data_IF_386211752896
#
_entry.id   IF_386211752896
#
_cell.length_a   1.000
_cell.length_b   1.000
_cell.length_c   1.000
_cell.angle_alpha   90.00
_cell.angle_beta   90.00
_cell.angle_gamma   90.00
#
_symmetry.space_group_name_H-M   'P 1'
#
loop_
_entity.id
_entity.type
_entity.pdbx_description
1 polymer ?
#
# COMPACT_ATOMS: atom_id res chain seq x y z
N UNK A 1 27.73 10.92 15.60
CA UNK A 1 27.62 9.55 16.27
C UNK A 1 26.47 9.94 16.81
N UNK A 2 25.83 9.05 16.34
CA UNK A 2 24.11 9.23 17.47
C UNK A 2 24.05 8.40 19.18
N UNK A 3 25.33 8.50 19.40
CA UNK A 3 25.64 7.76 21.04
C UNK A 3 25.91 9.44 21.57
N UNK A 4 25.89 10.72 20.94
CA UNK A 4 25.77 11.65 21.68
C UNK A 4 25.05 12.62 21.43
N UNK A 5 23.48 11.86 20.78
CA UNK A 5 22.57 12.52 20.88
C UNK A 5 21.56 12.49 21.97
N UNK A 6 20.80 13.39 22.19
CA UNK A 6 19.35 13.06 22.55
C UNK A 6 19.07 11.81 22.58
N UNK A 7 18.49 11.27 23.50
CA UNK A 7 17.65 9.91 23.33
C UNK A 7 16.51 9.26 22.48
N UNK A 8 15.94 10.78 22.06
CA UNK A 8 14.72 10.77 20.65
C UNK A 8 15.27 11.05 19.40
N UNK A 9 16.56 11.78 19.42
CA UNK A 9 17.31 11.88 18.19
C UNK A 9 17.87 10.63 17.78
N UNK A 10 18.54 10.12 19.04
CA UNK A 10 19.57 8.95 18.97
C UNK A 10 18.38 8.03 17.91
N UNK A 11 16.99 7.80 19.03
CA UNK A 11 16.04 6.87 18.36
C UNK A 11 15.74 6.93 16.36
N UNK A 12 15.79 8.22 16.40
CA UNK A 12 15.08 8.88 14.76
C UNK A 12 16.28 8.35 13.75
N UNK A 13 17.47 8.66 14.88
CA UNK A 13 18.83 8.32 13.20
C UNK A 13 18.81 6.65 13.35
N UNK A 14 18.91 5.59 14.40
CA UNK A 14 18.76 4.06 14.62
C UNK A 14 17.04 3.64 13.91
N UNK A 15 16.38 4.58 13.58
CA UNK A 15 15.13 4.02 13.24
C UNK A 15 14.94 4.23 11.65
N UNK A 16 15.69 5.59 11.25
CA UNK A 16 15.72 6.08 9.67
C UNK A 16 17.04 5.04 9.26
N UNK A 17 17.88 4.48 9.92
CA UNK A 17 19.40 3.96 8.94
C UNK A 17 18.56 2.45 8.93
N UNK A 18 17.80 2.26 9.83
CA UNK A 18 17.84 0.50 9.96
C UNK A 18 16.73 0.22 8.63
N UNK A 19 15.64 1.46 8.94
CA UNK A 19 15.08 1.48 7.65
C UNK A 19 15.40 1.34 6.16
N UNK A 20 16.28 2.15 6.17
CA UNK A 20 17.31 1.98 5.03
C UNK A 20 18.36 0.95 3.86
N UNK A 21 18.52 0.86 5.43
CA UNK A 21 19.50 -0.81 5.19
C UNK A 21 18.70 -2.08 5.30
N UNK A 22 17.29 -2.18 5.64
CA UNK A 22 16.60 -3.14 5.48
C UNK A 22 15.94 -3.12 4.04
N UNK A 23 15.66 -1.55 3.68
CA UNK A 23 15.23 -1.52 1.83
C UNK A 23 16.06 -1.40 1.12
N UNK A 24 17.27 -1.66 1.46
CA UNK A 24 18.71 -1.57 0.45
C UNK A 24 18.71 -3.54 0.43
N UNK A 25 18.87 -4.25 1.77
CA UNK A 25 18.88 -5.41 1.28
C UNK A 25 17.42 -6.28 0.82
N UNK A 26 16.13 -5.47 0.95
CA UNK A 26 14.88 -5.86 0.32
C UNK A 26 15.42 -5.98 -1.65
N UNK A 27 15.95 -4.90 -1.71
CA UNK A 27 16.16 -4.34 -3.16
C UNK A 27 16.64 -5.52 -3.65
N UNK A 28 17.93 -5.89 -2.71
CA UNK A 28 19.26 -6.64 -3.74
C UNK A 28 18.65 -8.15 -3.96
N UNK A 29 17.57 -8.62 -2.71
CA UNK A 29 17.14 -9.68 -2.76
C UNK A 29 16.07 -9.68 -4.34
N UNK A 30 15.50 -8.85 -4.36
CA UNK A 30 14.18 -8.47 -4.89
C UNK A 30 15.06 -8.56 -6.64
N UNK A 31 16.06 -7.82 -7.19
CA UNK A 31 16.95 -8.14 -7.98
C UNK A 31 17.86 -9.16 -8.45
N UNK A 32 17.89 -9.99 -7.15
CA UNK A 32 18.52 -11.42 -7.41
C UNK A 32 17.64 -12.66 -7.93
N UNK A 33 16.39 -12.36 -7.57
CA UNK A 33 14.76 -12.76 -7.71
C UNK A 33 14.46 -12.43 -9.16
N UNK A 34 15.63 -11.80 -9.69
CA UNK A 34 14.97 -11.05 -10.92
C UNK A 34 13.53 -10.28 -11.55
N UNK A 35 13.04 -9.31 -9.86
CA UNK A 35 12.08 -9.01 -9.87
C UNK A 35 12.20 -7.41 -10.02
N UNK A 36 12.21 -6.91 -10.28
CA UNK A 36 12.94 -5.22 -11.10
C UNK A 36 12.30 -4.45 -10.73
N UNK A 37 12.00 -3.19 -9.93
CA UNK A 37 11.28 -2.06 -10.07
C UNK A 37 11.89 -1.05 -10.33
N UNK A 38 11.23 -0.45 -11.15
CA UNK A 38 11.67 1.22 -11.68
C UNK A 38 10.80 2.23 -10.32
N UNK A 39 10.01 2.30 -9.80
CA UNK A 39 9.68 2.60 -8.68
C UNK A 39 9.52 2.11 -7.28
N UNK A 40 9.88 2.58 -6.39
CA UNK A 40 9.89 2.39 -5.09
C UNK A 40 8.93 3.24 -4.35
N UNK A 41 8.35 3.15 -3.88
CA UNK A 41 7.16 3.90 -3.35
C UNK A 41 7.14 4.36 -1.48
N UNK A 42 7.29 5.09 -1.02
CA UNK A 42 7.46 5.42 0.41
C UNK A 42 6.28 5.65 1.03
N UNK A 43 5.22 5.13 1.72
CA UNK A 43 4.27 5.81 2.01
C UNK A 43 4.17 7.12 2.43
N UNK A 44 5.04 7.30 3.69
CA UNK A 44 5.17 8.34 4.32
C UNK A 44 5.38 9.15 3.55
N UNK A 45 5.80 9.86 2.25
CA UNK A 45 5.60 10.65 1.65
C UNK A 45 4.44 10.82 1.53
N UNK A 46 3.05 10.24 1.35
CA UNK A 46 1.28 10.85 1.17
C UNK A 46 1.36 11.80 2.20
N UNK A 47 1.88 11.55 2.93
CA UNK A 47 1.17 12.26 4.55
C UNK A 47 2.30 13.42 4.85
N UNK A 48 3.67 13.29 4.11
CA UNK A 48 4.47 14.65 4.54
C UNK A 48 4.28 15.71 3.40
N UNK A 49 4.00 14.99 2.17
CA UNK A 49 3.71 16.15 1.12
C UNK A 49 2.54 16.54 0.89
N UNK A 50 1.39 16.44 1.69
CA UNK A 50 0.14 17.02 1.84
C UNK A 50 -0.92 16.26 0.59
N UNK A 51 -0.32 15.10 -0.02
CA UNK A 51 -1.00 14.31 -1.02
C UNK A 51 -1.95 13.58 -1.09
N UNK A 52 -2.60 13.67 0.85
CA UNK A 52 -3.43 13.10 1.10
C UNK A 52 -4.90 14.09 1.00
N UNK A 53 -4.32 15.77 1.21
CA UNK A 53 -5.16 17.19 1.23
C UNK A 53 -5.54 17.26 -0.49
N UNK A 54 -4.70 16.96 -1.27
CA UNK A 54 -4.75 17.40 -2.42
C UNK A 54 -6.23 16.04 -3.00
N UNK A 55 -5.54 15.17 -2.73
CA UNK A 55 -7.14 13.78 -3.25
C UNK A 55 -8.20 14.09 -2.78
N UNK A 56 -8.13 14.32 -1.95
CA UNK A 56 -9.25 14.61 -0.63
C UNK A 56 -10.29 16.19 -1.75
N UNK A 57 -9.20 17.38 -1.57
CA UNK A 57 -9.27 18.24 -2.53
C UNK A 57 -10.11 18.18 -3.94
N UNK A 58 -9.99 17.13 -4.37
CA UNK A 58 -9.92 16.80 -5.97
C UNK A 58 -11.56 16.38 -6.17
N UNK A 59 -11.65 15.73 -4.68
CA UNK A 59 -12.97 14.65 -5.32
C UNK A 59 -13.53 15.74 -4.46
N UNK A 60 -13.91 16.71 -3.51
CA UNK A 60 -14.39 17.57 -3.09
C UNK A 60 -15.02 18.69 -4.12
N UNK A 61 -13.78 18.94 -4.87
CA UNK A 61 -14.36 19.83 -6.32
C UNK A 61 -15.24 18.77 -7.54
N UNK A 62 -15.09 17.61 -7.04
CA UNK A 62 -16.12 16.64 -7.88
C UNK A 62 -17.62 16.47 -7.01
N UNK A 63 -17.79 16.78 -6.09
CA UNK A 63 -18.75 17.02 -5.11
C UNK A 63 -19.36 15.87 -4.59
N UNK A 64 -18.18 14.57 -4.58
CA UNK A 64 -18.17 13.18 -3.65
C UNK A 64 -18.21 13.15 -2.62
N UNK A 65 -17.68 13.88 -1.71
CA UNK A 65 -17.39 14.36 -0.55
C UNK A 65 -18.51 14.43 0.14
N UNK A 66 -18.92 14.20 1.38
CA UNK A 66 -19.79 14.49 2.38
C UNK A 66 -19.46 15.06 3.96
N UNK A 67 -19.62 15.70 4.33
CA UNK A 67 -19.28 16.30 5.56
C UNK A 67 -20.42 15.74 7.00
N UNK A 68 -20.26 14.49 7.68
CA UNK A 68 -21.08 14.12 8.42
C UNK A 68 -20.50 13.34 9.65
N UNK A 69 -21.62 13.97 10.77
CA UNK A 69 -20.74 13.50 12.15
C UNK A 69 -19.66 14.03 12.54
N UNK A 70 -18.73 15.25 11.94
CA UNK A 70 -18.03 16.09 12.05
C UNK A 70 -16.45 15.46 11.54
N UNK A 71 -16.67 14.06 10.34
CA UNK A 71 -15.86 13.49 9.86
C UNK A 71 -16.08 13.59 8.17
N UNK A 72 -14.98 13.43 7.42
CA UNK A 72 -15.11 13.77 6.01
C UNK A 72 -15.59 12.31 5.38
N UNK A 73 -16.45 12.07 4.87
CA UNK A 73 -16.53 10.89 3.74
C UNK A 73 -16.79 10.67 2.22
N UNK A 74 -15.87 9.85 1.77
CA UNK A 74 -16.34 9.57 0.46
C UNK A 74 -17.89 8.84 -0.02
N UNK A 75 -18.47 9.09 -0.90
CA UNK A 75 -19.87 8.71 -0.59
C UNK A 75 -19.43 7.44 -1.87
N UNK A 76 -19.12 6.56 -1.74
CA UNK A 76 -18.32 5.12 -2.69
C UNK A 76 -19.76 4.53 -2.78
N UNK A 77 -20.65 4.36 -2.14
CA UNK A 77 -22.14 3.69 -2.36
C UNK A 77 -22.20 4.63 -4.27
N UNK A 78 -22.08 5.75 -4.40
CA UNK A 78 -22.34 6.21 -5.60
C UNK A 78 -21.79 5.50 -6.76
N UNK A 79 -20.66 4.54 -6.56
CA UNK A 79 -20.06 4.57 -7.36
C UNK A 79 -19.72 2.63 -7.22
N UNK A 80 -20.81 2.00 -6.20
CA UNK A 80 -21.21 0.77 -6.37
C UNK A 80 -20.23 0.07 -5.07
N UNK A 81 -19.80 0.63 -4.16
CA UNK A 81 -19.17 0.35 -2.86
C UNK A 81 -20.57 -0.21 -1.84
N UNK A 82 -20.34 -0.95 -0.81
CA UNK A 82 -21.30 -1.59 -0.21
C UNK A 82 -21.38 -0.49 0.99
N UNK A 83 -20.72 0.49 1.34
CA UNK A 83 -21.22 1.74 2.32
C UNK A 83 -19.94 2.74 1.82
N UNK A 84 -20.46 4.00 2.25
CA UNK A 84 -19.45 5.14 2.26
C UNK A 84 -18.47 5.04 3.08
N UNK A 85 -17.35 5.81 2.72
CA UNK A 85 -15.87 5.69 3.45
C UNK A 85 -15.18 7.20 4.01
N UNK A 86 -14.80 6.53 5.05
CA UNK A 86 -14.28 7.94 6.02
C UNK A 86 -13.07 8.40 5.74
N UNK A 87 -12.68 9.22 5.12
CA UNK A 87 -11.34 9.75 4.79
C UNK A 87 -10.65 10.62 5.87
N UNK A 88 -11.45 11.23 6.67
CA UNK A 88 -10.74 12.09 8.02
C UNK A 88 -11.93 11.88 8.97
N UNK A 89 -11.15 11.11 10.09
CA UNK A 89 -12.34 10.88 11.09
C UNK A 89 -12.40 12.18 11.73
N UNK A 90 -13.69 11.96 13.00
CA UNK A 90 -14.12 13.36 13.70
C UNK A 90 -12.75 13.70 14.39
N UNK A 91 -12.07 13.09 15.15
CA UNK A 91 -10.47 13.48 15.84
C UNK A 91 -9.59 13.87 14.77
N UNK A 92 -9.87 14.55 12.94
CA UNK A 92 -9.26 15.21 12.56
C UNK A 92 -7.99 14.56 11.65
N UNK A 93 -8.20 13.08 12.57
CA UNK A 93 -6.79 12.00 11.85
C UNK A 93 -7.43 11.27 10.35
N UNK A 94 -6.58 11.18 9.68
CA UNK A 94 -6.85 10.44 8.35
C UNK A 94 -7.23 8.91 8.41
N UNK A 95 -8.04 8.65 7.59
CA UNK A 95 -8.11 6.85 8.14
C UNK A 95 -7.53 6.31 6.91
N UNK A 96 -7.12 5.07 7.54
CA UNK A 96 -6.57 4.21 6.29
C UNK A 96 -6.97 4.44 4.46
N UNK A 97 -8.08 4.63 4.43
CA UNK A 97 -8.13 4.69 3.09
C UNK A 97 -8.25 5.64 2.24
N UNK A 98 -7.72 7.29 2.89
CA UNK A 98 -7.46 8.32 2.40
C UNK A 98 -5.79 8.20 1.81
N UNK A 99 -4.67 7.43 2.34
CA UNK A 99 -4.01 7.13 1.97
C UNK A 99 -3.98 6.26 0.44
N UNK A 100 -4.75 5.53 0.28
CA UNK A 100 -5.37 4.59 -0.57
C UNK A 100 -5.38 5.74 -2.06
N UNK A 101 -6.67 6.68 -1.91
CA UNK A 101 -6.89 8.06 -2.61
C UNK A 101 -5.69 8.40 -2.93
N UNK A 102 -4.76 9.08 -1.94
CA UNK A 102 -3.33 9.88 -2.69
C UNK A 102 -2.40 9.08 -3.37
N UNK A 103 -2.38 8.09 -2.96
CA UNK A 103 -1.60 6.89 -3.58
C UNK A 103 -2.12 6.27 -5.36
N UNK A 104 -3.56 6.34 -5.60
CA UNK A 104 -4.00 6.30 -6.60
C UNK A 104 -3.85 7.32 -7.68
N UNK A 105 -4.02 8.88 -7.00
CA UNK A 105 -3.76 9.91 -7.76
C UNK A 105 -2.48 10.09 -7.89
N UNK A 106 -1.56 9.79 -7.63
CA UNK A 106 0.60 9.83 -8.10
C UNK A 106 0.56 9.05 -8.44
N UNK A 107 -0.24 7.84 -8.90
CA UNK A 107 0.17 6.68 -10.07
C UNK A 107 -0.52 7.28 -11.47
N UNK A 108 -1.60 8.08 -11.19
CA UNK A 108 -2.37 8.62 -12.27
C UNK A 108 -1.66 10.13 -12.88
N UNK A 109 -0.97 10.82 -11.90
CA UNK A 109 -0.02 12.08 -11.70
C UNK A 109 0.88 11.33 -12.76
N UNK A 110 1.75 10.36 -12.12
CA UNK A 110 3.11 10.31 -12.92
C UNK A 110 2.58 9.21 -14.36
N UNK A 111 1.77 9.36 -14.90
CA UNK A 111 1.28 9.14 -16.54
C UNK A 111 0.92 7.90 -16.67
N UNK A 112 0.39 6.79 -15.39
CA UNK A 112 -0.40 5.73 -15.43
C UNK A 112 -1.56 5.51 -16.27
N UNK A 113 -1.50 5.26 -17.13
CA UNK A 113 -3.06 5.00 -18.56
C UNK A 113 -3.89 3.85 -17.83
N UNK A 114 -3.27 2.82 -16.89
CA UNK A 114 -4.07 1.82 -16.20
C UNK A 114 -3.01 1.80 -15.37
N UNK A 115 -3.74 2.02 -13.83
CA UNK A 115 -3.43 1.19 -12.75
C UNK A 115 -3.09 -0.48 -12.41
N UNK A 116 -2.41 -1.56 -12.40
CA UNK A 116 -3.23 -2.58 -11.93
C UNK A 116 -2.21 -2.82 -10.54
N UNK A 117 -3.83 -3.47 -9.79
CA UNK A 117 -3.03 -3.62 -8.44
C UNK A 117 -2.88 -5.49 -8.44
N UNK A 118 -1.80 -5.54 -8.06
CA UNK A 118 -1.89 -7.07 -7.47
C UNK A 118 -1.66 -7.07 -5.82
N UNK A 119 -3.05 -8.06 -5.43
CA UNK A 119 -3.34 -8.46 -3.93
C UNK A 119 -3.28 -9.80 -3.84
N UNK A 120 -3.52 -10.05 -2.61
CA UNK A 120 -3.48 -10.89 -1.94
C UNK A 120 -4.80 -11.64 -1.94
N UNK A 121 -5.32 -12.63 -1.84
CA UNK A 121 -6.73 -13.30 -2.10
C UNK A 121 -7.55 -12.71 -0.98
N UNK A 122 -6.70 -12.52 0.61
CA UNK A 122 -7.37 -11.86 1.81
C UNK A 122 -7.41 -10.66 1.63
N UNK A 123 -7.76 -9.80 0.32
CA UNK A 123 -8.09 -8.61 0.24
C UNK A 123 -9.41 -8.71 -0.57
N UNK A 124 -9.88 -9.57 -0.74
CA UNK A 124 -10.59 -9.70 -2.02
C UNK A 124 -12.17 -8.99 -1.40
N UNK A 125 -12.44 -8.30 -0.56
CA UNK A 125 -13.27 -7.19 0.09
C UNK A 125 -12.55 -6.40 0.41
N UNK A 126 -11.78 -5.98 -0.63
CA UNK A 126 -11.03 -4.39 -1.15
C UNK A 126 -11.55 -4.02 -2.15
N UNK A 127 -11.87 -5.03 -3.11
CA UNK A 127 -11.95 -4.30 -4.78
C UNK A 127 -12.83 -3.53 -4.98
N UNK A 128 -14.33 -3.68 -4.50
CA UNK A 128 -15.83 -2.89 -4.41
C UNK A 128 -14.93 -1.32 -3.89
N UNK A 129 -14.51 -1.38 -3.12
CA UNK A 129 -13.83 0.20 -2.65
C UNK A 129 -13.00 0.54 -3.45
N UNK A 130 -12.16 -0.11 -4.16
CA UNK A 130 -10.90 0.17 -4.93
C UNK A 130 -11.50 0.98 -6.29
N UNK A 131 -12.41 0.20 -7.08
CA UNK A 131 -13.30 0.50 -8.10
C UNK A 131 -14.27 1.52 -7.88
N UNK A 132 -15.08 2.09 -6.46
CA UNK A 132 -15.71 2.80 -6.47
C UNK A 132 -14.43 3.95 -6.51
N UNK A 133 -13.32 3.82 -5.62
CA UNK A 133 -12.27 4.77 -5.80
C UNK A 133 -11.83 5.67 -7.14
N UNK A 134 -11.60 4.36 -7.86
CA UNK A 134 -11.51 5.01 -9.05
C UNK A 134 -12.29 5.53 -9.88
N UNK A 135 -13.36 5.08 -9.88
CA UNK A 135 -14.99 5.91 -10.58
C UNK A 135 -14.99 7.55 -9.74
N UNK A 136 -15.03 7.34 -8.50
CA UNK A 136 -15.08 8.85 -8.26
C UNK A 136 -13.93 9.79 -8.20
N UNK A 137 -12.71 9.44 -8.65
CA UNK A 137 -11.81 10.71 -9.72
C UNK A 137 -11.74 10.82 -10.86
N UNK A 138 -13.19 10.12 -11.57
CA UNK A 138 -13.80 9.97 -13.18
C UNK A 138 -13.11 9.17 -13.94
N UNK A 139 -12.33 8.44 -13.96
CA UNK A 139 -11.93 7.08 -14.16
C UNK A 139 -12.78 6.09 -14.37
N UNK A 140 -12.60 5.13 -14.93
CA UNK A 140 -13.21 3.96 -15.25
C UNK A 140 -12.78 2.81 -15.31
N UNK A 141 -13.73 2.19 -14.23
CA UNK A 141 -13.11 1.09 -13.52
C UNK A 141 -12.56 -0.62 -14.22
N UNK A 142 -12.21 -1.25 -14.38
CA UNK A 142 -11.44 -2.05 -15.27
C UNK A 142 -10.56 -1.03 -16.72
N UNK A 143 -10.38 0.01 -16.94
CA UNK A 143 -9.79 0.26 -18.15
C UNK A 143 -8.73 0.87 -17.32
N UNK A 144 -8.86 1.83 -16.52
CA UNK A 144 -8.03 2.76 -15.71
C UNK A 144 -7.44 2.09 -14.44
N UNK A 145 -8.15 1.18 -13.93
CA UNK A 145 -7.67 0.30 -12.72
C UNK A 145 -7.97 -0.95 -13.26
N UNK A 146 -6.92 -1.97 -12.84
CA UNK A 146 -7.32 -3.62 -12.51
C UNK A 146 -6.60 -4.09 -11.42
N UNK A 147 -7.16 -5.10 -10.89
CA UNK A 147 -7.11 -5.86 -9.38
C UNK A 147 -6.77 -6.80 -9.92
N UNK A 148 -6.00 -7.66 -9.68
CA UNK A 148 -5.32 -9.38 -10.02
C UNK A 148 -5.39 -9.56 -8.72
N UNK A 149 -6.25 -10.83 -8.41
CA UNK A 149 -5.67 -11.83 -7.33
C UNK A 149 -4.89 -12.63 -7.17
N UNK A 150 -4.19 -12.18 -6.62
CA UNK A 150 -3.15 -13.70 -6.47
C UNK A 150 -3.42 -14.71 -5.24
N UNK A 151 -3.27 -16.05 -5.87
CA UNK A 151 -3.53 -16.99 -4.40
C UNK A 151 -2.29 -17.36 -3.52
N UNK A 152 -2.60 -17.46 -2.31
CA UNK A 152 -1.11 -17.26 -1.36
C UNK A 152 -0.15 -18.92 -1.71
N UNK A 153 0.62 -18.62 -1.99
CA UNK A 153 1.86 -19.63 -2.33
C UNK A 153 2.15 -20.70 -0.91
N UNK A 154 1.72 -22.14 -1.51
CA UNK A 154 2.13 -22.75 0.23
C UNK A 154 3.47 -23.23 -0.27
N UNK A 155 4.48 -22.99 0.75
CA UNK A 155 5.93 -23.59 0.44
C UNK A 155 5.57 -25.00 0.92
N UNK A 156 6.76 -26.50 0.43
CA UNK A 156 6.50 -27.57 1.11
C UNK A 156 7.76 -27.97 0.77
N UNK A 157 8.28 -28.93 1.75
CA UNK A 157 9.54 -29.68 2.16
C UNK A 157 9.54 -30.84 2.51
N UNK A 158 9.97 -32.09 1.53
CA UNK A 158 9.93 -33.21 1.05
C UNK A 158 8.02 -33.90 1.67
N UNK A 159 7.60 -32.95 0.99
CA UNK A 159 5.71 -33.44 1.26
C UNK A 159 4.85 -32.89 1.99
N UNK A 160 5.70 -32.12 3.15
CA UNK A 160 5.23 -31.61 4.13
C UNK A 160 4.82 -29.88 4.12
N UNK A 161 3.74 -29.42 4.56
CA UNK A 161 3.89 -27.82 4.57
C UNK A 161 4.78 -27.33 5.50
N UNK A 162 5.23 -26.38 4.65
CA UNK A 162 6.21 -25.25 6.19
C UNK A 162 5.34 -24.60 6.53
N UNK A 163 5.61 -24.33 7.78
CA UNK A 163 4.77 -23.59 8.65
C UNK A 163 5.09 -21.99 9.12
N UNK A 164 5.44 -21.05 8.41
CA UNK A 164 6.18 -19.61 8.70
C UNK A 164 5.21 -19.28 10.02
N UNK A 165 6.19 -19.00 10.72
CA UNK A 165 5.78 -17.83 11.95
C UNK A 165 6.55 -16.64 12.54
N UNK A 166 6.04 -15.62 12.68
CA UNK A 166 7.11 -14.34 13.31
C UNK A 166 7.71 -14.68 14.11
N UNK A 167 6.23 -14.98 15.16
CA UNK A 167 6.37 -15.63 16.89
C UNK A 167 7.33 -16.39 16.84
N UNK A 168 7.38 -17.70 16.25
CA UNK A 168 8.39 -18.77 16.60
C UNK A 168 9.56 -18.73 16.00
N UNK A 169 10.15 -17.78 14.72
CA UNK A 169 11.31 -17.26 14.55
C UNK A 169 11.37 -18.35 13.54
N UNK A 170 10.11 -19.24 12.89
CA UNK A 170 10.65 -19.76 11.61
C UNK A 170 10.13 -18.92 10.44
N UNK A 171 10.95 -18.25 9.62
CA UNK A 171 10.88 -17.49 8.60
C UNK A 171 11.47 -18.10 7.65
N UNK A 172 10.82 -18.22 6.29
CA UNK A 172 11.63 -18.32 4.95
C UNK A 172 11.87 -17.55 3.91
N UNK A 173 12.92 -16.93 4.28
CA UNK A 173 13.17 -15.49 3.22
C UNK A 173 12.90 -16.30 1.56
N UNK A 174 13.19 -15.12 1.13
CA UNK A 174 13.40 -15.07 -0.82
C UNK A 174 14.52 -15.95 -1.25
N UNK A 175 15.72 -15.53 -0.50
CA UNK A 175 16.74 -16.07 -0.49
C UNK A 175 17.35 -17.66 -0.09
N UNK A 176 16.28 -17.96 0.78
CA UNK A 176 16.40 -19.41 1.30
C UNK A 176 15.37 -20.04 0.09
N UNK A 177 14.68 -19.62 -0.40
CA UNK A 177 13.91 -20.12 -1.68
C UNK A 177 14.60 -20.19 -2.85
N UNK A 178 15.46 -19.05 -3.27
CA UNK A 178 16.66 -18.91 -4.44
C UNK A 178 17.37 -20.94 -4.28
N UNK A 179 18.02 -19.96 -3.04
CA UNK A 179 18.70 -21.24 -2.96
C UNK A 179 17.85 -22.86 -3.04
N UNK A 180 17.13 -22.54 -2.52
CA UNK A 180 16.76 -24.34 -2.72
C UNK A 180 16.07 -24.78 -3.84
N UNK A 181 15.39 -24.01 -5.07
CA UNK A 181 14.79 -24.51 -5.91
C UNK A 181 15.60 -23.35 -7.07
N UNK A 182 16.26 -22.46 -7.19
CA UNK A 182 16.43 -21.85 -8.39
C UNK A 182 16.06 -20.21 -8.73
N UNK A 183 16.58 -19.75 -9.39
CA UNK A 183 16.11 -18.32 -9.54
C UNK A 183 14.78 -18.61 -11.25
N UNK A 184 14.87 -19.74 -11.71
CA UNK A 184 13.95 -20.00 -12.82
C UNK A 184 12.73 -20.83 -12.35
#
# INVERSE_FOLDING_TARGET
DPATLPDAEATEVFRSRGVDLMFAAVKAELHDFRADFDVFFHEDSLHTSGAVERAIARLRERGVIEERDGATWLRTTDFGDDKDRVLIKSDGNAAYFAADLAYYLDKRERGADCAVYLLGADHHGYIGRMMAMCAAFGDTPGTNMQILIGQLVNLVRNGVPVRMSKRAGTIVTLEDLVDAVGVD
#
